data_IF_700823559603
#
_entry.id   IF_700823559603
#
_cell.length_a   1.000
_cell.length_b   1.000
_cell.length_c   1.000
_cell.angle_alpha   90.00
_cell.angle_beta   90.00
_cell.angle_gamma   90.00
#
_symmetry.space_group_name_H-M   'P 1'
#
loop_
_entity.id
_entity.type
_entity.pdbx_description
1 polymer ?
#
# COMPACT_ATOMS: atom_id res chain seq x y z
N UNK A 1 -24.10 -4.28 39.22
CA UNK A 1 -22.89 -5.12 39.23
C UNK A 1 -23.06 -6.23 37.83
N UNK A 2 -23.13 -6.11 36.99
CA UNK A 2 -22.85 -6.92 35.86
C UNK A 2 -22.17 -8.32 36.19
N UNK A 3 -22.98 -9.63 36.07
CA UNK A 3 -22.35 -10.53 36.29
C UNK A 3 -21.36 -10.84 34.77
N UNK A 4 -19.73 -10.90 35.09
CA UNK A 4 -19.39 -11.60 34.04
C UNK A 4 -19.27 -13.14 33.71
N UNK A 5 -20.13 -13.55 32.56
CA UNK A 5 -19.61 -14.83 32.19
C UNK A 5 -18.45 -14.75 31.77
N UNK A 6 -17.31 -15.54 32.18
CA UNK A 6 -16.28 -16.52 31.42
C UNK A 6 -16.73 -17.74 30.50
N UNK A 7 -16.58 -17.64 28.94
CA UNK A 7 -16.38 -18.45 28.20
C UNK A 7 -15.07 -18.66 27.34
N UNK A 8 -14.02 -19.40 27.46
CA UNK A 8 -12.19 -19.70 26.73
C UNK A 8 -13.49 -20.14 24.86
N UNK A 9 -12.89 -19.38 24.01
CA UNK A 9 -13.08 -19.61 22.85
C UNK A 9 -12.12 -20.52 22.65
N UNK A 10 -12.65 -21.78 22.16
CA UNK A 10 -11.56 -22.96 21.63
C UNK A 10 -10.85 -22.95 20.40
N UNK A 11 -9.93 -22.01 20.19
CA UNK A 11 -9.06 -22.43 18.98
C UNK A 11 -7.59 -21.81 19.53
N UNK A 12 -6.45 -22.53 19.39
CA UNK A 12 -5.44 -22.10 19.94
C UNK A 12 -4.51 -21.49 18.64
N UNK A 13 -5.02 -20.99 18.03
CA UNK A 13 -4.66 -20.42 16.92
C UNK A 13 -4.17 -18.69 17.06
N UNK A 14 -5.03 -18.14 17.46
CA UNK A 14 -5.28 -17.06 18.20
C UNK A 14 -3.76 -16.52 18.72
N UNK A 15 -2.54 -16.34 17.93
CA UNK A 15 -1.12 -15.86 18.55
C UNK A 15 -0.87 -13.86 18.55
N UNK A 16 -0.97 -13.72 19.15
CA UNK A 16 -0.49 -12.55 19.89
C UNK A 16 0.02 -11.51 18.81
N UNK A 17 -0.98 -10.40 18.18
CA UNK A 17 -0.35 -9.79 17.21
C UNK A 17 0.97 -8.40 17.35
N UNK A 18 1.38 -7.95 16.43
CA UNK A 18 1.69 -6.77 16.68
C UNK A 18 1.30 -5.58 16.71
N UNK A 19 -0.13 -6.09 15.99
CA UNK A 19 -1.16 -4.57 15.94
C UNK A 19 -2.78 -5.31 15.74
N UNK A 20 -3.69 -4.73 16.41
CA UNK A 20 -4.90 -4.86 16.18
C UNK A 20 -5.76 -3.64 16.12
N UNK A 21 -6.82 -4.09 15.52
CA UNK A 21 -7.95 -3.08 14.65
C UNK A 21 -8.92 -3.45 14.48
N UNK A 22 -10.11 -2.95 15.30
CA UNK A 22 -11.29 -3.27 15.51
C UNK A 22 -12.05 -2.59 14.20
N UNK A 23 -13.06 -3.32 13.51
CA UNK A 23 -13.90 -3.61 12.47
C UNK A 23 -15.13 -2.94 13.26
N UNK A 24 -15.56 -1.82 13.78
CA UNK A 24 -16.89 -2.26 14.43
C UNK A 24 -18.35 -2.36 14.01
N UNK A 25 -18.05 -2.03 12.73
CA UNK A 25 -19.35 -1.87 11.57
C UNK A 25 -19.72 -3.89 11.30
N UNK A 26 -18.74 -4.24 10.91
CA UNK A 26 -18.70 -5.87 10.88
C UNK A 26 -18.64 -6.80 11.38
N UNK A 27 -18.45 -5.73 13.16
CA UNK A 27 -18.13 -6.64 14.26
C UNK A 27 -16.43 -7.72 13.74
N UNK A 28 -15.73 -7.26 13.64
CA UNK A 28 -14.64 -8.01 12.73
C UNK A 28 -13.26 -7.33 13.59
N UNK A 29 -12.34 -8.37 13.46
CA UNK A 29 -11.11 -7.16 13.86
C UNK A 29 -10.12 -7.46 12.90
N UNK A 30 -8.77 -6.90 12.96
CA UNK A 30 -8.00 -7.46 11.98
C UNK A 30 -6.83 -7.67 12.42
N UNK A 31 -5.68 -8.50 12.53
CA UNK A 31 -4.62 -8.94 13.63
C UNK A 31 -3.49 -8.75 12.46
N UNK A 32 -2.75 -8.11 12.83
CA UNK A 32 -1.15 -8.19 11.86
C UNK A 32 -0.06 -8.64 13.19
N UNK A 33 0.49 -9.57 12.13
CA UNK A 33 2.12 -10.42 12.96
C UNK A 33 2.51 -10.89 11.48
N UNK A 34 4.36 -10.56 11.71
CA UNK A 34 4.77 -11.38 10.82
C UNK A 34 4.61 -10.47 9.38
N UNK A 35 4.59 -9.54 9.59
CA UNK A 35 3.80 -8.68 8.12
C UNK A 35 2.75 -9.24 7.16
N UNK A 36 2.00 -10.51 8.25
CA UNK A 36 0.77 -11.15 7.56
C UNK A 36 -0.71 -10.01 7.81
N UNK A 37 -1.82 -9.91 7.04
CA UNK A 37 -2.74 -9.82 7.32
C UNK A 37 -3.55 -10.71 8.07
N UNK A 38 -4.68 -11.25 9.04
CA UNK A 38 -5.80 -11.94 9.57
C UNK A 38 -7.07 -11.06 10.02
N UNK A 39 -7.77 -11.77 9.66
CA UNK A 39 -9.22 -11.09 9.73
C UNK A 39 -10.18 -12.01 10.50
N UNK A 40 -10.63 -12.04 11.52
CA UNK A 40 -11.30 -12.27 12.45
C UNK A 40 -12.93 -11.93 12.87
N UNK A 41 -13.85 -13.05 13.62
CA UNK A 41 -14.72 -12.86 14.10
C UNK A 41 -14.94 -12.36 15.91
N UNK A 42 -15.71 -11.97 16.32
CA UNK A 42 -15.81 -12.09 17.87
C UNK A 42 -16.06 -12.77 18.39
N UNK A 43 -16.15 -14.01 17.82
CA UNK A 43 -16.44 -15.42 18.78
C UNK A 43 -15.14 -15.87 18.36
N UNK A 44 -14.00 -15.36 17.66
CA UNK A 44 -12.10 -15.66 17.42
C UNK A 44 -11.71 -16.53 16.56
N UNK A 45 -13.29 -16.82 15.73
CA UNK A 45 -12.99 -17.39 14.30
C UNK A 45 -11.94 -16.56 13.68
N UNK A 46 -11.25 -17.52 12.68
CA UNK A 46 -10.34 -16.91 11.66
C UNK A 46 -11.60 -16.94 9.76
N UNK A 47 -11.54 -15.59 9.87
CA UNK A 47 -12.43 -15.27 8.62
C UNK A 47 -11.78 -15.27 7.48
N UNK A 48 -10.73 -14.48 6.96
CA UNK A 48 -9.60 -14.57 5.97
C UNK A 48 -8.35 -13.74 6.08
N UNK A 49 -7.27 -14.50 5.51
CA UNK A 49 -5.85 -14.11 5.35
C UNK A 49 -6.01 -13.66 4.14
N UNK A 50 -4.59 -11.83 4.29
CA UNK A 50 -4.59 -11.70 2.84
C UNK A 50 -3.00 -12.16 2.28
N UNK A 51 -3.17 -12.64 0.84
CA UNK A 51 -1.89 -13.55 0.59
C UNK A 51 -0.62 -12.56 0.02
N UNK A 52 -1.45 -11.10 -0.42
CA UNK A 52 -0.57 -10.08 -0.67
C UNK A 52 -0.06 -9.19 0.11
N UNK A 53 -0.66 -8.62 1.03
CA UNK A 53 -0.57 -7.77 2.19
C UNK A 53 0.59 -7.87 2.65
N UNK A 54 1.93 -7.98 2.57
CA UNK A 54 3.66 -8.27 3.27
C UNK A 54 3.92 -6.92 3.88
N UNK A 55 3.49 -6.49 4.97
CA UNK A 55 3.87 -4.89 5.86
C UNK A 55 4.90 -4.98 5.07
N UNK A 56 5.42 -3.49 5.13
CA UNK A 56 6.95 -2.90 5.52
C UNK A 56 7.67 -3.46 6.78
N UNK A 57 7.04 -3.36 8.08
CA UNK A 57 7.27 -3.69 9.34
C UNK A 57 6.70 -5.04 9.71
N UNK A 58 8.02 -5.43 10.24
CA UNK A 58 7.31 -6.82 10.90
C UNK A 58 6.11 -6.49 12.19
N UNK A 59 6.64 -5.41 12.84
CA UNK A 59 5.74 -4.95 13.39
C UNK A 59 4.94 -3.63 13.06
N UNK A 60 3.76 -3.97 12.26
CA UNK A 60 3.15 -2.95 11.75
C UNK A 60 2.95 -1.48 12.04
N UNK A 61 3.33 -0.57 11.15
CA UNK A 61 3.25 0.81 11.28
C UNK A 61 1.78 1.35 10.69
N UNK A 62 0.81 1.39 11.70
CA UNK A 62 -0.69 1.69 11.18
C UNK A 62 -0.32 3.26 10.38
N UNK A 63 0.57 3.86 10.06
CA UNK A 63 0.68 5.03 9.03
C UNK A 63 0.59 4.71 7.40
N UNK A 64 0.92 3.54 7.00
CA UNK A 64 1.15 2.44 5.69
C UNK A 64 -0.36 1.85 5.70
N UNK A 65 -1.32 2.13 6.14
CA UNK A 65 -2.47 1.36 6.07
C UNK A 65 -3.69 2.15 6.31
N UNK A 66 -4.60 2.21 5.51
CA UNK A 66 -5.98 2.83 5.38
C UNK A 66 -6.89 1.93 4.97
N UNK A 67 -8.51 1.80 5.94
CA UNK A 67 -9.53 1.33 6.10
C UNK A 67 -10.46 2.15 5.31
N UNK A 68 -10.99 2.07 4.54
CA UNK A 68 -12.63 2.52 4.19
C UNK A 68 -13.49 2.97 4.90
N UNK A 69 -14.21 3.86 4.94
CA UNK A 69 -15.32 4.04 6.26
C UNK A 69 -16.40 2.77 6.03
N UNK A 70 -16.78 2.27 4.52
CA UNK A 70 -17.55 1.13 5.12
C UNK A 70 -16.84 -0.52 5.11
N UNK A 71 -15.46 -0.26 6.12
CA UNK A 71 -14.72 -1.24 6.54
C UNK A 71 -14.72 -2.57 5.38
N UNK A 72 -14.84 -1.99 4.04
CA UNK A 72 -14.77 -3.06 3.35
C UNK A 72 -13.30 -3.30 2.85
N UNK A 73 -12.62 -2.37 2.53
CA UNK A 73 -11.70 -2.25 1.38
C UNK A 73 -10.29 -2.09 2.75
N UNK A 74 -8.78 -2.44 2.66
CA UNK A 74 -7.73 -2.05 3.07
C UNK A 74 -6.99 -1.74 2.04
N UNK A 75 -6.18 -0.79 2.12
CA UNK A 75 -5.49 -0.10 1.38
C UNK A 75 -4.29 0.16 2.04
N UNK A 76 -2.79 -0.53 1.65
CA UNK A 76 -1.80 -0.93 2.39
C UNK A 76 -0.72 -0.87 1.16
N UNK A 77 0.61 -0.21 2.79
CA UNK A 77 2.31 -0.47 1.65
C UNK A 77 2.77 -1.83 1.89
N UNK A 78 3.21 -2.25 1.06
CA UNK A 78 3.94 -3.55 0.96
C UNK A 78 5.55 -3.38 0.54
N UNK A 79 6.32 -3.42 1.19
CA UNK A 79 7.63 -3.72 0.30
C UNK A 79 7.84 -4.74 -0.87
N UNK A 80 8.57 -4.17 -1.25
CA UNK A 80 9.46 -5.35 -1.89
C UNK A 80 9.87 -6.63 -1.42
N UNK A 81 9.49 -7.72 -1.63
CA UNK A 81 10.57 -8.73 -1.11
C UNK A 81 11.94 -9.49 -2.14
N UNK A 82 13.05 -8.04 -1.29
CA UNK A 82 14.11 -8.11 -1.85
C UNK A 82 15.14 -8.87 -1.29
N UNK A 83 15.05 -9.80 -2.06
CA UNK A 83 16.02 -11.29 -2.13
C UNK A 83 16.84 -11.19 -3.36
N UNK A 84 16.39 -10.34 -4.37
CA UNK A 84 16.20 -10.54 -5.36
C UNK A 84 16.95 -8.88 -5.87
N UNK A 85 18.60 -8.63 -6.09
CA UNK A 85 19.29 -7.49 -6.35
C UNK A 85 18.89 -6.43 -7.56
N UNK A 86 18.04 -7.75 -9.08
CA UNK A 86 17.23 -7.02 -10.09
C UNK A 86 15.92 -6.89 -9.85
N UNK A 87 14.80 -7.14 -9.21
CA UNK A 87 13.60 -6.16 -9.05
C UNK A 87 14.12 -5.04 -8.45
N UNK A 88 13.35 -3.88 -8.95
CA UNK A 88 13.96 -2.71 -8.24
C UNK A 88 13.10 -2.56 -7.03
N UNK A 89 14.46 -1.82 -6.08
CA UNK A 89 13.68 -1.84 -4.29
C UNK A 89 12.38 -1.45 -4.15
N UNK A 90 11.61 -1.02 -5.14
CA UNK A 90 10.10 -0.54 -5.34
C UNK A 90 9.07 -1.32 -4.40
N UNK A 91 8.80 -0.69 -3.22
CA UNK A 91 7.55 -1.16 -2.32
C UNK A 91 6.16 -0.98 -3.99
N UNK A 92 4.99 -1.92 -3.19
CA UNK A 92 4.02 -1.78 -3.90
C UNK A 92 2.72 -1.32 -2.96
N UNK A 93 1.37 -0.49 -3.44
CA UNK A 93 0.46 0.14 -3.55
C UNK A 93 -0.74 -1.21 -3.20
N UNK A 94 -1.08 -1.92 -2.55
CA UNK A 94 -2.03 -3.21 -2.43
C UNK A 94 -3.61 -2.60 -1.35
N UNK A 95 -4.83 -2.77 -2.76
CA UNK A 95 -5.93 -2.66 -2.23
C UNK A 95 -6.54 -3.61 -1.93
N UNK A 96 -6.82 -4.26 -1.33
CA UNK A 96 -7.71 -5.60 -0.97
C UNK A 96 -9.10 -5.49 -0.25
N UNK A 97 -10.08 -6.75 -0.81
CA UNK A 97 -11.25 -6.83 0.07
C UNK A 97 -11.13 -7.35 1.50
N UNK A 98 -11.27 -7.12 2.38
CA UNK A 98 -11.31 -6.96 3.86
C UNK A 98 -12.01 -8.63 4.19
N UNK A 99 -12.98 -9.04 3.56
CA UNK A 99 -14.09 -10.00 3.80
C UNK A 99 -13.22 -11.08 3.20
N UNK A 100 -13.25 -11.20 1.76
CA UNK A 100 -12.92 -11.77 0.97
C UNK A 100 -10.90 -12.31 1.25
N UNK A 101 -10.74 -11.33 1.23
CA UNK A 101 -8.62 -11.20 1.13
C UNK A 101 -8.35 -11.22 -0.01
N UNK A 102 -8.86 -10.60 -0.94
CA UNK A 102 -8.43 -10.66 -2.23
C UNK A 102 -7.61 -9.73 -2.72
N UNK A 103 -6.79 -8.90 -3.60
CA UNK A 103 -6.52 -8.08 -4.00
C UNK A 103 -6.91 -7.88 -5.33
N UNK A 104 -7.21 -6.38 -4.96
CA UNK A 104 -8.39 -5.81 -6.30
C UNK A 104 -7.74 -4.98 -7.39
N UNK A 105 -6.43 -4.28 -6.76
CA UNK A 105 -5.81 -3.83 -7.23
C UNK A 105 -4.45 -3.21 -6.78
N UNK A 106 -3.20 -3.24 -7.41
CA UNK A 106 -1.88 -3.40 -7.24
C UNK A 106 -1.01 -2.69 -7.81
N UNK A 107 -0.46 -1.13 -7.48
CA UNK A 107 0.18 0.14 -7.52
C UNK A 107 1.57 -0.39 -7.75
N UNK A 108 2.92 -0.74 -8.96
CA UNK A 108 3.62 -1.12 -8.57
C UNK A 108 4.81 0.05 -9.59
N UNK A 109 6.07 -0.01 -9.21
CA UNK A 109 7.28 0.25 -10.11
C UNK A 109 7.01 -0.37 -11.73
N UNK A 110 6.11 -0.52 -12.31
CA UNK A 110 6.38 -1.15 -13.74
C UNK A 110 8.08 -0.65 -14.45
N UNK A 111 8.86 -1.52 -14.66
CA UNK A 111 9.86 -0.75 -15.88
C UNK A 111 9.63 -0.86 -17.22
N UNK A 112 8.18 0.15 -17.47
CA UNK A 112 7.78 0.59 -18.16
C UNK A 112 8.60 1.86 -18.68
N UNK A 113 9.64 1.85 -19.04
CA UNK A 113 10.55 2.92 -19.07
C UNK A 113 9.55 3.45 -21.00
N UNK A 114 9.11 4.14 -20.96
CA UNK A 114 8.67 4.78 -22.21
C UNK A 114 10.06 4.91 -23.21
N UNK A 115 9.88 4.26 -23.66
CA UNK A 115 11.27 4.37 -24.65
C UNK A 115 11.14 5.71 -25.18
N UNK A 116 12.01 6.85 -24.84
CA UNK A 116 12.00 8.06 -25.80
C UNK A 116 12.36 7.48 -27.53
N UNK A 117 10.84 7.58 -28.21
CA UNK A 117 11.06 7.04 -29.59
C UNK A 117 11.75 8.73 -30.02
N UNK A 118 12.89 9.09 -29.35
CA UNK A 118 13.27 10.66 -30.61
C UNK A 118 14.43 10.06 -30.74
N UNK A 119 14.80 9.05 -31.56
CA UNK A 119 16.14 8.90 -32.82
C UNK A 119 15.60 9.46 -34.25
N UNK A 120 15.11 10.44 -34.13
CA UNK A 120 14.88 11.43 -35.78
C UNK A 120 15.75 12.39 -35.84
N UNK A 121 17.29 11.62 -36.26
CA UNK A 121 17.90 12.36 -37.02
C UNK A 121 18.02 12.25 -38.24
N UNK A 122 17.55 13.15 -38.58
CA UNK A 122 17.77 14.29 -40.35
C UNK A 122 17.04 15.56 -39.86
N UNK A 123 17.84 17.01 -40.14
CA UNK A 123 17.58 18.14 -40.87
C UNK A 123 18.62 19.19 -40.62
N UNK A 124 19.00 19.04 -41.91
CA UNK A 124 20.43 20.06 -42.18
C UNK A 124 19.76 21.36 -42.24
N UNK A 125 19.41 22.71 -41.02
CA UNK A 125 19.25 23.91 -41.35
C UNK A 125 19.27 24.56 -39.84
N UNK A 126 20.26 25.14 -39.69
CA UNK A 126 20.51 26.48 -38.70
C UNK A 126 19.33 27.69 -38.33
N UNK A 127 18.43 26.78 -37.74
CA UNK A 127 17.55 27.99 -37.41
C UNK A 127 17.45 28.06 -35.76
N UNK A 128 18.08 28.83 -34.78
CA UNK A 128 18.37 29.71 -33.92
C UNK A 128 16.97 29.57 -33.13
N UNK A 129 16.17 28.98 -32.56
CA UNK A 129 15.47 29.05 -31.26
C UNK A 129 15.64 28.85 -29.60
N UNK A 130 14.98 29.95 -29.24
CA UNK A 130 15.65 30.24 -27.87
C UNK A 130 15.37 28.88 -27.04
N UNK A 131 16.47 28.03 -26.39
CA UNK A 131 16.25 26.94 -25.25
C UNK A 131 15.37 27.95 -24.17
N UNK A 132 14.02 27.66 -23.95
CA UNK A 132 13.52 28.24 -22.43
C UNK A 132 14.02 27.15 -21.47
N UNK A 133 14.62 28.00 -20.46
CA UNK A 133 15.19 27.74 -19.29
C UNK A 133 14.02 27.76 -17.96
N UNK A 134 14.05 26.16 -17.28
CA UNK A 134 12.70 25.92 -16.24
C UNK A 134 11.50 25.59 -16.84
N UNK A 135 11.53 24.19 -17.24
CA UNK A 135 10.77 23.55 -15.95
C UNK A 135 11.19 22.43 -15.54
N UNK A 136 12.27 22.55 -13.83
CA UNK A 136 12.58 21.06 -13.13
C UNK A 136 11.45 20.45 -13.75
N UNK A 137 11.16 19.63 -14.61
CA UNK A 137 10.27 18.15 -14.36
C UNK A 137 10.87 17.37 -13.32
N UNK A 138 10.85 17.20 -12.47
CA UNK A 138 11.15 15.97 -11.47
C UNK A 138 10.10 15.22 -11.81
N UNK A 139 10.66 14.42 -12.62
CA UNK A 139 10.00 13.65 -13.00
C UNK A 139 10.47 12.08 -12.24
N UNK A 140 9.90 12.28 -10.84
CA UNK A 140 10.47 11.49 -10.09
C UNK A 140 9.56 9.85 -10.73
N UNK A 141 10.50 9.11 -10.92
CA UNK A 141 10.00 7.54 -11.60
C UNK A 141 9.04 7.33 -10.50
N UNK A 142 8.00 6.28 -11.10
CA UNK A 142 6.95 5.38 -10.33
C UNK A 142 7.81 4.82 -9.04
N UNK A 143 9.06 4.45 -9.38
CA UNK A 143 9.68 3.26 -8.67
C UNK A 143 10.31 4.29 -7.39
N UNK A 144 10.90 5.90 -7.30
CA UNK A 144 11.15 6.62 -6.62
C UNK A 144 9.81 7.35 -5.90
N UNK A 145 9.22 7.35 -6.48
CA UNK A 145 7.96 7.50 -5.64
C UNK A 145 7.19 6.60 -4.48
N UNK A 146 7.89 5.40 -5.10
CA UNK A 146 7.07 3.87 -3.89
C UNK A 146 8.42 3.95 -3.35
N UNK A 147 9.71 4.61 -3.62
CA UNK A 147 10.30 4.08 -2.46
C UNK A 147 10.59 4.43 -1.09
N UNK A 148 10.95 3.59 0.18
CA UNK A 148 10.74 4.23 1.35
C UNK A 148 9.08 4.77 2.15
N UNK A 149 8.23 4.30 1.54
CA UNK A 149 7.27 5.03 2.07
C UNK A 149 6.86 4.88 3.41
N UNK A 150 6.31 6.02 4.20
CA UNK A 150 6.02 6.03 5.52
C UNK A 150 4.91 6.68 6.02
N UNK A 151 4.00 7.01 5.57
CA UNK A 151 2.47 6.97 5.33
C UNK A 151 1.94 7.41 4.19
N UNK A 152 0.42 6.62 4.29
CA UNK A 152 -0.16 6.41 3.51
C UNK A 152 -1.52 6.90 3.68
N UNK A 153 -2.30 7.85 2.82
CA UNK A 153 -3.81 8.06 3.33
C UNK A 153 -4.91 7.98 1.48
N UNK A 154 -5.72 7.71 2.30
CA UNK A 154 -7.12 7.56 0.75
C UNK A 154 -7.98 8.60 1.07
N UNK A 155 -8.48 9.23 0.33
CA UNK A 155 -9.20 10.30 -0.11
C UNK A 155 -10.04 9.35 -0.50
N UNK A 156 -11.36 8.82 -0.26
CA UNK A 156 -12.76 8.32 -1.05
C UNK A 156 -13.16 9.03 -1.40
N UNK A 157 -13.48 10.59 -1.26
CA UNK A 157 -14.39 11.18 -2.02
C UNK A 157 -13.89 11.81 -3.65
N UNK A 158 -12.19 11.63 -3.66
CA UNK A 158 -11.78 11.74 -4.82
C UNK A 158 -10.97 10.52 -5.54
N UNK A 159 -10.94 9.21 -4.98
CA UNK A 159 -10.75 8.11 -5.17
C UNK A 159 -9.13 8.37 -5.53
N UNK A 160 -8.53 9.14 -4.56
CA UNK A 160 -6.63 9.94 -4.70
C UNK A 160 -6.02 8.85 -3.43
N UNK A 161 -5.07 8.33 -3.89
CA UNK A 161 -3.98 7.79 -3.12
C UNK A 161 -3.18 8.75 -2.44
N UNK A 162 -2.45 9.18 -1.10
CA UNK A 162 -1.48 10.27 -0.77
C UNK A 162 -0.48 9.38 -0.12
N UNK A 163 0.34 9.54 -0.40
CA UNK A 163 1.98 8.75 -0.01
C UNK A 163 2.87 10.06 0.65
N UNK A 164 3.72 9.79 1.71
CA UNK A 164 4.69 10.10 2.05
C UNK A 164 5.97 9.30 2.38
N UNK A 165 7.29 9.53 1.52
CA UNK A 165 8.35 9.08 1.25
C UNK A 165 9.44 9.61 2.21
N UNK A 166 10.16 9.41 2.57
CA UNK A 166 11.31 9.36 3.42
C UNK A 166 12.34 10.45 3.04
N UNK A 167 12.21 11.05 1.83
CA UNK A 167 12.89 12.12 1.30
C UNK A 167 11.82 13.47 1.47
N UNK A 168 10.68 13.42 1.96
CA UNK A 168 9.76 14.54 2.56
C UNK A 168 8.60 14.53 1.02
N UNK A 169 8.86 13.59 0.40
CA UNK A 169 8.28 14.47 -0.84
C UNK A 169 6.64 13.92 -0.53
N UNK A 170 5.92 14.38 -1.08
CA UNK A 170 4.32 13.68 -1.10
C UNK A 170 4.11 13.55 -2.65
N UNK A 171 3.07 12.18 -3.12
CA UNK A 171 2.97 11.96 -4.02
C UNK A 171 1.29 11.38 -4.50
N UNK A 172 0.52 11.95 -5.34
CA UNK A 172 -0.94 11.60 -5.60
C UNK A 172 -0.89 10.71 -7.02
N UNK A 173 -1.82 9.45 -6.10
CA UNK A 173 -2.08 8.72 -6.88
C UNK A 173 -3.54 8.54 -7.56
N UNK A 174 -3.94 8.27 -8.49
CA UNK A 174 -5.38 8.80 -9.18
C UNK A 174 -5.15 8.23 -10.35
N UNK A 175 -7.01 7.87 -10.70
CA UNK A 175 -6.99 6.60 -11.80
C UNK A 175 -7.40 7.72 -13.04
#
# INVERSE_FOLDING_TARGET
VRNAEFTEVSRMEFMTPSAFIFLYENQLFLTFRNRTVAVWNFRGELVTSFEDHLLWHPDCNTNNIYITSDQDLIISYCKADSDDPLEGSAGSINISNILTGKCLAKIRATSDNPKDENDDSDSPFPGRTKKRPYSLRIRNTVAEALEDITALFYDEERNEIYTGNRQGLVHVWSN
#
